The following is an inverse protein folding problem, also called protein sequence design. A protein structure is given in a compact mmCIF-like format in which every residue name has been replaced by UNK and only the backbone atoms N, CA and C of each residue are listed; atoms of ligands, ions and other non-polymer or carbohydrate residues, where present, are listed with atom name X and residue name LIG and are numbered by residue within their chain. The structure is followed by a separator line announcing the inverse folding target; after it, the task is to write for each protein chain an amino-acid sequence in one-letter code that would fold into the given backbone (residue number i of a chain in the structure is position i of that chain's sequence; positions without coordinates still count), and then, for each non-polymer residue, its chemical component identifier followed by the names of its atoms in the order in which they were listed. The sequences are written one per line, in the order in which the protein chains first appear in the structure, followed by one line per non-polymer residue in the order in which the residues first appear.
data_IF_594356053159
#
_entry.id   IF_594356053159
#
_cell.length_a   1.000
_cell.length_b   1.000
_cell.length_c   1.000
_cell.angle_alpha   90.00
_cell.angle_beta   90.00
_cell.angle_gamma   90.00
#
_symmetry.space_group_name_H-M   'P 1'
#
loop_
_entity.id
_entity.type
_entity.pdbx_description
1 polymer ?
#
# COMPACT_ATOMS: atom_id res chain seq x y z
N UNK A 1 -9.10 -26.86 -1.65
CA UNK A 1 -7.94 -26.62 -2.24
C UNK A 1 -7.89 -26.25 -3.59
N UNK A 2 -8.85 -26.08 -4.57
CA UNK A 2 -8.65 -25.98 -6.13
C UNK A 2 -9.17 -24.55 -6.14
N UNK A 3 -10.03 -23.95 -5.53
CA UNK A 3 -10.83 -22.50 -5.52
C UNK A 3 -9.00 -21.47 -5.35
N UNK A 4 -8.82 -22.16 -4.01
CA UNK A 4 -7.86 -21.07 -3.99
C UNK A 4 -6.62 -21.70 -4.38
N UNK A 5 -5.92 -22.14 -5.07
CA UNK A 5 -4.57 -22.40 -6.20
C UNK A 5 -5.34 -21.49 -7.27
N UNK A 6 -6.59 -21.70 -7.65
CA UNK A 6 -6.87 -20.26 -9.20
C UNK A 6 -6.58 -19.44 -8.66
N UNK A 7 -6.95 -18.91 -7.49
CA UNK A 7 -7.15 -17.43 -7.07
C UNK A 7 -6.34 -16.72 -6.90
N UNK A 8 -5.07 -17.27 -6.14
CA UNK A 8 -3.70 -17.23 -5.67
C UNK A 8 -2.31 -17.20 -6.38
N UNK A 9 -2.65 -18.74 -8.01
CA UNK A 9 -1.53 -18.72 -8.87
C UNK A 9 -0.78 -19.75 -8.08
N UNK A 10 -0.75 -20.32 -6.89
CA UNK A 10 0.28 -21.00 -6.56
C UNK A 10 -0.52 -22.31 -6.02
N UNK A 11 0.61 -23.61 -6.28
CA UNK A 11 0.22 -24.77 -6.59
C UNK A 11 -0.65 -25.25 -5.32
N UNK A 12 -1.38 -26.49 -5.65
CA UNK A 12 -2.26 -27.10 -4.61
C UNK A 12 -1.56 -27.47 -3.55
N UNK A 13 -0.38 -28.59 -3.61
CA UNK A 13 -0.04 -28.85 -2.95
C UNK A 13 1.24 -28.33 -2.10
N UNK A 14 1.19 -26.77 -2.45
CA UNK A 14 2.19 -25.77 -1.69
C UNK A 14 1.47 -25.22 -0.41
N UNK A 15 -0.09 -25.05 -1.56
CA UNK A 15 -1.50 -24.82 -0.17
C UNK A 15 -1.50 -25.70 0.74
N UNK A 16 -1.95 -26.89 0.69
CA UNK A 16 -1.96 -27.76 1.34
C UNK A 16 -0.71 -28.00 2.62
N UNK A 17 0.63 -27.76 2.45
CA UNK A 17 1.51 -27.66 3.10
C UNK A 17 1.60 -26.54 3.60
N UNK A 18 0.85 -25.51 3.26
CA UNK A 18 0.87 -24.17 4.39
C UNK A 18 -0.60 -23.90 5.30
N UNK A 19 -1.17 -25.17 5.55
CA UNK A 19 -2.63 -25.76 6.42
C UNK A 19 -3.58 -24.66 5.81
N UNK A 20 -3.90 -23.61 4.02
CA UNK A 20 -4.20 -22.95 3.73
C UNK A 20 -4.32 -21.85 4.35
N UNK A 21 -2.74 -21.52 5.48
CA UNK A 21 -2.35 -20.22 5.97
C UNK A 21 -1.34 -19.87 4.79
N UNK A 22 -1.30 -19.05 4.22
CA UNK A 22 -0.34 -18.46 3.03
C UNK A 22 -0.19 -17.17 3.96
N UNK A 23 1.22 -17.09 4.31
CA UNK A 23 1.81 -15.89 4.78
C UNK A 23 2.26 -15.08 3.62
N UNK A 24 2.60 -13.50 3.58
CA UNK A 24 2.51 -12.91 2.64
C UNK A 24 4.32 -12.87 2.25
N UNK A 25 4.90 -12.78 3.33
CA UNK A 25 6.84 -13.38 2.45
C UNK A 25 7.00 -14.58 1.42
N UNK A 26 5.95 -15.43 2.54
CA UNK A 26 6.01 -16.99 2.00
C UNK A 26 5.33 -16.47 0.19
N UNK A 27 4.40 -16.16 0.20
CA UNK A 27 3.45 -15.96 -1.19
C UNK A 27 4.71 -15.12 -1.69
N UNK A 28 5.41 -14.50 -1.64
CA UNK A 28 6.17 -13.16 -2.87
C UNK A 28 7.69 -14.22 -3.07
N UNK A 29 7.97 -15.51 -2.13
CA UNK A 29 8.72 -16.36 -2.55
C UNK A 29 8.46 -17.54 -3.44
N UNK A 30 6.96 -17.63 -2.91
CA UNK A 30 6.84 -19.13 -3.61
C UNK A 30 6.02 -18.62 -5.18
N UNK A 31 5.32 -17.67 -5.54
CA UNK A 31 4.30 -17.31 -6.69
C UNK A 31 5.18 -17.89 -7.85
N UNK A 32 6.39 -17.02 -8.25
CA UNK A 32 7.59 -17.44 -9.28
C UNK A 32 8.37 -18.53 -9.32
N UNK A 33 8.41 -19.22 -7.80
CA UNK A 33 9.54 -20.24 -7.53
C UNK A 33 10.04 -21.10 -8.53
N UNK A 34 9.22 -21.52 -9.80
CA UNK A 34 9.60 -22.23 -10.42
C UNK A 34 10.31 -21.83 -11.59
N UNK A 35 10.31 -20.43 -11.75
CA UNK A 35 11.46 -19.65 -12.41
C UNK A 35 12.66 -19.07 -11.88
N UNK A 36 12.73 -19.42 -10.62
CA UNK A 36 13.74 -18.86 -9.52
C UNK A 36 13.66 -17.38 -9.44
N UNK A 37 12.50 -16.99 -9.64
CA UNK A 37 11.86 -15.46 -9.15
C UNK A 37 11.49 -15.07 -7.95
N UNK A 38 11.29 -14.39 -7.05
CA UNK A 38 10.34 -13.80 -6.31
C UNK A 38 9.75 -12.33 -6.65
N UNK A 39 8.83 -11.96 -6.29
CA UNK A 39 8.16 -10.93 -6.38
C UNK A 39 7.79 -9.82 -5.59
N UNK A 40 7.73 -8.20 -5.72
CA UNK A 40 7.58 -7.27 -4.63
C UNK A 40 6.31 -7.45 -3.63
N UNK A 41 6.37 -7.20 -2.49
CA UNK A 41 5.69 -7.04 -1.50
C UNK A 41 4.71 -6.13 -1.30
N UNK A 42 5.54 -4.75 -1.67
CA UNK A 42 4.71 -3.39 -2.21
C UNK A 42 4.54 -3.30 -3.53
N UNK A 43 4.83 -4.09 -4.39
CA UNK A 43 4.63 -4.06 -6.09
C UNK A 43 4.82 -5.52 -6.87
N UNK A 44 3.80 -6.16 -6.79
CA UNK A 44 4.35 -7.86 -7.09
C UNK A 44 4.59 -7.99 -8.84
N UNK A 45 4.79 -6.75 -9.16
CA UNK A 45 5.27 -6.37 -11.12
C UNK A 45 6.94 -7.01 -11.02
N UNK A 46 7.59 -6.06 -9.46
CA UNK A 46 8.73 -6.38 -9.92
C UNK A 46 9.25 -7.59 -9.58
N UNK A 47 10.05 -8.33 -10.00
CA UNK A 47 10.95 -8.96 -10.21
C UNK A 47 12.42 -9.55 -9.29
N UNK A 48 12.37 -9.80 -7.96
CA UNK A 48 13.52 -10.25 -7.34
C UNK A 48 14.24 -11.75 -7.94
N UNK A 49 15.83 -11.46 -7.89
CA UNK A 49 16.56 -12.98 -7.59
C UNK A 49 17.37 -13.39 -6.51
N UNK A 50 16.68 -14.37 -6.16
CA UNK A 50 17.74 -14.89 -5.11
C UNK A 50 18.66 -15.61 -5.16
N UNK A 51 19.87 -16.11 -4.26
CA UNK A 51 20.56 -17.00 -4.46
C UNK A 51 20.23 -18.32 -3.95
N UNK A 52 19.27 -18.29 -3.25
CA UNK A 52 18.84 -19.77 -3.19
C UNK A 52 17.12 -19.76 -3.10
N UNK A 53 16.33 -20.70 -4.08
CA UNK A 53 15.50 -20.74 -5.18
C UNK A 53 14.45 -21.43 -3.91
N UNK A 54 15.20 -22.38 -2.94
CA UNK A 54 14.33 -23.19 -1.57
C UNK A 54 14.00 -22.38 -0.54
N UNK A 55 14.80 -21.41 -0.34
CA UNK A 55 14.20 -20.60 1.07
C UNK A 55 12.87 -20.49 1.52
N UNK A 56 12.70 -20.19 2.18
CA UNK A 56 11.52 -19.78 3.05
C UNK A 56 11.07 -18.27 2.44
N UNK A 57 11.57 -16.83 3.02
CA UNK A 57 11.05 -15.67 2.52
C UNK A 57 11.88 -15.37 1.08
N UNK A 58 11.64 -13.89 0.70
CA UNK A 58 12.74 -13.70 0.07
C UNK A 58 14.28 -12.94 0.34
N UNK A 59 14.92 -13.30 0.04
CA UNK A 59 16.34 -12.02 0.27
C UNK A 59 16.33 -10.49 0.79
N UNK A 60 15.23 -10.24 -0.28
CA UNK A 60 15.15 -8.91 -0.33
C UNK A 60 14.15 -8.35 -1.19
N UNK A 61 12.84 -7.14 -1.05
CA UNK A 61 11.94 -6.71 -1.41
C UNK A 61 12.51 -6.50 -2.66
N UNK A 62 12.12 -7.15 -4.07
CA UNK A 62 12.80 -5.80 -5.43
C UNK A 62 11.90 -4.75 -5.61
N UNK A 63 10.57 -4.50 -5.23
CA UNK A 63 10.09 -3.06 -5.97
C UNK A 63 10.15 -2.08 -4.26
N UNK A 64 10.90 -2.47 -2.90
CA UNK A 64 11.96 -1.67 -2.10
C UNK A 64 12.97 -1.32 -2.82
N UNK A 65 14.11 -2.11 -3.75
CA UNK A 65 15.16 -1.68 -4.28
C UNK A 65 15.31 -1.57 -5.16
N UNK A 66 14.24 -1.45 -6.56
CA UNK A 66 14.27 -0.28 -7.32
C UNK A 66 14.12 1.30 -7.12
N UNK A 67 13.04 1.32 -6.21
CA UNK A 67 12.61 2.58 -5.82
C UNK A 67 13.44 3.62 -4.76
N UNK A 68 14.14 2.44 -3.77
CA UNK A 68 15.04 3.55 -2.89
C UNK A 68 16.44 4.32 -3.05
N UNK A 69 16.86 3.79 -4.40
CA UNK A 69 17.86 4.74 -5.08
C UNK A 69 17.68 5.95 -5.18
N UNK A 70 16.85 5.51 -6.80
CA UNK A 70 16.20 6.75 -7.42
C UNK A 70 15.65 7.99 -6.35
N UNK A 71 14.76 7.87 -5.50
CA UNK A 71 13.82 8.44 -4.80
C UNK A 71 14.79 9.12 -3.64
N UNK A 72 15.89 8.30 -3.35
CA UNK A 72 17.28 8.51 -2.15
C UNK A 72 18.16 9.79 -2.62
N UNK A 73 18.48 9.46 -4.02
CA UNK A 73 19.44 10.49 -5.16
C UNK A 73 18.17 11.50 -5.23
N UNK A 74 17.32 11.73 -6.26
CA UNK A 74 16.61 13.30 -6.15
C UNK A 74 15.87 13.92 -5.02
N UNK A 75 15.78 13.43 -3.63
CA UNK A 75 15.85 14.12 -2.71
C UNK A 75 16.46 14.80 -2.17
N UNK A 76 17.81 13.85 -2.08
CA UNK A 76 19.19 14.73 -1.81
C UNK A 76 19.29 15.78 -2.76
N UNK A 77 19.23 15.96 -4.20
CA UNK A 77 19.85 16.11 -5.28
C UNK A 77 18.83 18.14 -4.52
N UNK A 78 17.71 17.55 -4.31
CA UNK A 78 16.55 18.57 -4.58
C UNK A 78 16.98 19.42 -3.56
N UNK A 79 16.69 19.05 -2.03
CA UNK A 79 16.80 19.53 -0.63
C UNK A 79 18.32 20.94 -1.17
N UNK A 80 19.38 19.84 -1.44
CA UNK A 80 20.83 20.67 -1.33
C UNK A 80 20.84 21.53 -2.19
N UNK A 81 20.68 21.47 -3.83
CA UNK A 81 20.80 22.09 -5.04
C UNK A 81 19.81 23.11 -5.30
N UNK A 82 18.41 22.62 -4.89
CA UNK A 82 17.40 23.60 -5.00
C UNK A 82 16.97 24.64 -3.91
N UNK A 83 16.64 23.60 -2.70
CA UNK A 83 16.31 24.13 -1.82
C UNK A 83 17.46 25.12 -0.97
N UNK A 84 18.71 24.57 -1.34
CA UNK A 84 19.54 24.93 -0.61
C UNK A 84 19.73 24.93 0.85
N UNK A 85 19.06 24.01 1.41
CA UNK A 85 19.28 23.37 2.37
C UNK A 85 20.95 22.56 2.44
N UNK A 86 21.50 23.39 3.76
CA UNK A 86 22.68 22.13 4.04
C UNK A 86 23.14 21.96 5.42
N UNK A 87 23.05 20.21 5.64
CA UNK A 87 23.28 20.01 7.01
C UNK A 87 24.31 18.21 7.06
N UNK A 88 24.86 18.50 8.15
CA UNK A 88 25.84 17.47 7.97
C UNK A 88 25.23 15.95 8.44
N UNK A 89 23.81 16.15 8.90
CA UNK A 89 23.03 14.85 9.19
C UNK A 89 22.56 13.82 8.16
N UNK A 90 22.69 12.73 8.09
CA UNK A 90 22.02 11.83 7.04
C UNK A 90 20.73 12.05 6.84
N UNK A 91 20.36 11.75 5.34
CA UNK A 91 18.58 11.72 5.42
C UNK A 91 18.39 10.32 5.09
N UNK A 92 17.85 10.02 5.97
CA UNK A 92 17.40 8.57 6.50
C UNK A 92 15.83 8.33 6.31
N UNK A 93 15.93 7.64 4.55
CA UNK A 93 14.92 7.11 3.89
C UNK A 93 14.52 6.10 4.24
N UNK A 94 14.98 5.16 4.88
CA UNK A 94 14.03 3.90 5.43
C UNK A 94 14.98 3.03 6.48
N UNK A 95 14.74 3.96 8.18
CA UNK A 95 15.61 3.55 8.84
C UNK A 95 15.08 3.03 10.27
N UNK A 96 15.97 1.62 10.79
CA UNK A 96 15.09 1.25 11.66
C UNK A 96 15.85 1.94 13.52
N UNK A 97 16.20 3.17 12.84
CA UNK A 97 16.31 4.21 14.19
C UNK A 97 15.08 4.47 14.88
N UNK A 98 14.23 4.48 13.70
CA UNK A 98 12.68 4.94 14.81
C UNK A 98 12.31 3.83 15.72
N UNK A 99 12.49 3.14 16.21
CA UNK A 99 12.00 1.73 16.92
C UNK A 99 13.00 1.89 18.17
N UNK A 100 12.19 1.55 19.40
CA UNK A 100 10.81 0.78 19.33
C UNK A 100 9.98 1.44 19.58
N UNK A 101 8.78 1.62 18.23
CA UNK A 101 7.12 1.99 18.16
C UNK A 101 6.43 1.77 19.31
N UNK A 102 6.08 2.83 19.44
CA UNK A 102 4.93 2.55 21.02
C UNK A 102 3.50 1.92 20.31
N UNK A 103 3.04 0.52 20.74
CA UNK A 103 2.21 -0.20 20.08
C UNK A 103 1.15 -0.07 21.27
N UNK A 104 1.52 -0.02 22.58
CA UNK A 104 0.65 -0.28 23.95
C UNK A 104 -0.63 -0.33 23.94
N UNK A 105 -1.56 0.46 22.80
CA UNK A 105 -2.66 0.50 22.59
C UNK A 105 -2.84 -0.09 22.02
N UNK A 106 -2.39 -0.86 21.33
CA UNK A 106 -2.74 -1.99 20.35
C UNK A 106 -2.93 -3.75 20.92
N UNK A 107 -1.99 -3.87 22.25
CA UNK A 107 -1.63 -5.09 22.10
C UNK A 107 -2.34 -6.12 21.79
N UNK A 108 -1.99 -7.09 21.59
CA UNK A 108 -3.19 -8.51 21.01
C UNK A 108 -4.37 -8.05 20.47
N UNK A 109 -4.46 -7.02 19.26
CA UNK A 109 -5.18 -6.76 18.13
C UNK A 109 -4.20 -5.78 17.25
N UNK A 110 -5.08 -6.06 16.55
CA UNK A 110 -4.70 -5.00 15.04
C UNK A 110 -4.99 -3.74 15.55
N UNK A 111 -3.84 -2.89 14.65
CA UNK A 111 -4.08 -1.10 14.75
C UNK A 111 -5.19 -1.22 13.68
N UNK A 112 -6.08 -0.40 14.27
CA UNK A 112 -7.18 -0.30 13.45
C UNK A 112 -7.78 1.25 13.65
N UNK A 113 -7.85 2.26 12.76
CA UNK A 113 -8.37 3.59 13.07
C UNK A 113 -9.79 3.77 12.27
N UNK A 114 -10.58 2.92 11.76
CA UNK A 114 -11.70 3.17 10.89
C UNK A 114 -12.57 3.30 11.94
N UNK A 115 -12.53 3.47 13.29
CA UNK A 115 -13.68 4.13 14.25
C UNK A 115 -12.86 5.36 14.25
N UNK A 116 -11.79 6.01 15.01
CA UNK A 116 -11.72 7.44 14.34
C UNK A 116 -11.96 8.46 13.04
N UNK A 117 -11.96 7.42 12.41
CA UNK A 117 -12.44 7.55 10.91
C UNK A 117 -13.93 8.36 10.93
N UNK A 118 -14.74 7.62 11.34
CA UNK A 118 -16.06 7.13 11.21
C UNK A 118 -16.75 8.94 12.43
N UNK A 119 -15.87 8.86 13.22
CA UNK A 119 -16.09 9.57 14.44
C UNK A 119 -15.83 11.02 13.46
N UNK A 120 -14.79 11.04 13.04
CA UNK A 120 -14.35 12.27 12.36
C UNK A 120 -15.05 12.61 10.95
N UNK A 121 -15.42 11.87 10.59
CA UNK A 121 -16.41 12.01 9.14
C UNK A 121 -18.46 12.27 9.76
N UNK A 122 -18.57 11.90 11.17
CA UNK A 122 -19.78 12.41 11.59
C UNK A 122 -19.53 14.05 12.50
N UNK A 123 -18.76 13.94 12.93
CA UNK A 123 -18.31 15.25 13.73
C UNK A 123 -17.97 16.35 12.58
N UNK A 124 -17.70 16.10 11.34
CA UNK A 124 -17.42 17.15 10.14
C UNK A 124 -17.63 16.41 8.75
N UNK A 125 -19.09 16.95 9.09
CA UNK A 125 -20.20 16.18 7.99
C UNK A 125 -19.46 16.76 6.69
N UNK A 126 -18.71 17.46 6.01
CA UNK A 126 -17.54 17.77 5.34
C UNK A 126 -16.33 17.57 5.01
N UNK A 127 -16.38 16.74 5.79
CA UNK A 127 -15.05 15.78 5.78
C UNK A 127 -15.18 14.58 4.20
N UNK A 128 -14.03 14.96 3.04
CA UNK A 128 -14.52 13.58 2.19
C UNK A 128 -13.09 12.78 2.36
N UNK A 129 -12.78 11.53 2.03
CA UNK A 129 -11.87 11.11 1.93
C UNK A 129 -12.25 9.92 0.56
N UNK A 130 -10.82 9.89 0.19
CA UNK A 130 -10.60 9.03 -1.19
C UNK A 130 -8.92 7.70 -0.73
N UNK A 131 -9.39 7.09 -1.30
CA UNK A 131 -8.60 6.03 -1.26
C UNK A 131 -8.15 4.93 -2.84
N UNK A 132 -6.52 5.71 -2.87
CA UNK A 132 -6.23 5.10 -4.32
C UNK A 132 -5.66 3.77 -3.75
N UNK A 133 -5.82 2.77 -4.80
CA UNK A 133 -5.49 1.45 -4.56
C UNK A 133 -5.00 0.32 -5.49
N UNK A 134 -3.58 0.16 -5.39
CA UNK A 134 -3.20 -0.70 -6.11
C UNK A 134 -3.13 -2.29 -6.31
N UNK A 135 -3.41 -2.68 -7.44
CA UNK A 135 -3.77 -4.35 -7.75
C UNK A 135 -3.13 -4.98 -7.12
N UNK A 136 -1.85 -4.57 -7.20
CA UNK A 136 -0.73 -5.52 -7.08
C UNK A 136 0.42 -5.05 -5.69
N UNK A 137 -0.85 -4.07 -4.59
CA UNK A 137 0.05 -3.62 -3.17
C UNK A 137 -0.76 -5.43 -2.53
N UNK A 138 0.68 -5.91 -2.19
CA UNK A 138 0.54 -6.88 -1.58
C UNK A 138 0.63 -6.41 0.23
N UNK A 139 1.07 -5.65 0.31
CA UNK A 139 1.03 -4.91 1.62
C UNK A 139 0.18 -4.21 2.35
N UNK A 140 -0.60 -3.73 1.62
CA UNK A 140 -2.23 -2.71 1.95
C UNK A 140 -3.25 -3.10 0.91
N UNK A 141 -3.38 -4.40 0.38
CA UNK A 141 -4.22 -5.26 -0.34
C UNK A 141 -5.76 -4.43 -0.51
N UNK A 142 -5.85 -3.95 -1.86
CA UNK A 142 -6.92 -3.07 -2.19
C UNK A 142 -8.58 -3.44 -1.54
N UNK A 143 -9.01 -4.61 -1.34
CA UNK A 143 -9.85 -5.40 -0.62
C UNK A 143 -10.05 -5.24 0.59
N UNK A 144 -8.81 -4.86 1.67
CA UNK A 144 -9.03 -4.40 2.85
C UNK A 144 -9.43 -2.93 3.18
N UNK A 145 -9.16 -2.19 1.96
CA UNK A 145 -9.67 -0.61 2.49
C UNK A 145 -11.48 -0.45 1.77
N UNK A 146 -11.47 -1.76 1.03
CA UNK A 146 -13.26 -1.69 0.52
C UNK A 146 -13.91 -2.35 2.07
N UNK A 147 -13.83 -2.75 2.30
CA UNK A 147 -13.86 -3.96 3.66
C UNK A 147 -14.32 -2.87 4.71
N UNK A 148 -13.14 -2.17 5.05
CA UNK A 148 -12.94 -1.06 5.99
C UNK A 148 -14.37 -0.21 5.88
N UNK A 149 -14.45 0.34 3.89
CA UNK A 149 -15.34 1.34 3.70
C UNK A 149 -16.60 1.39 4.15
N UNK A 150 -17.06 -0.03 3.60
CA UNK A 150 -18.21 -0.81 3.53
C UNK A 150 -18.83 -0.63 5.37
N UNK A 151 -18.18 -1.30 6.00
CA UNK A 151 -18.21 -1.78 7.32
C UNK A 151 -17.85 -0.25 8.38
N UNK A 152 -17.61 0.77 8.35
CA UNK A 152 -17.50 1.85 8.78
C UNK A 152 -18.70 2.41 9.77
N UNK A 153 -20.09 1.82 9.17
CA UNK A 153 -21.22 2.40 10.01
C UNK A 153 -21.72 3.73 9.74
N UNK A 154 -20.57 4.44 9.06
CA UNK A 154 -21.76 5.88 8.63
C UNK A 154 -23.09 5.75 8.24
N UNK A 155 -23.62 6.71 8.43
CA UNK A 155 -24.99 7.49 8.36
C UNK A 155 -25.29 7.49 6.31
N UNK A 156 -25.97 6.80 5.99
CA UNK A 156 -26.52 6.97 4.72
C UNK A 156 -25.55 8.43 4.15
N UNK A 157 -26.42 9.51 4.50
CA UNK A 157 -26.38 10.94 4.58
C UNK A 157 -25.01 11.03 4.11
N UNK A 158 -23.58 10.31 4.42
CA UNK A 158 -22.01 10.57 4.64
C UNK A 158 -21.61 9.63 3.77
N UNK A 159 -22.01 8.57 3.35
CA UNK A 159 -21.41 7.80 2.39
C UNK A 159 -21.21 8.22 1.03
N UNK A 160 -21.76 9.01 0.15
CA UNK A 160 -21.16 10.01 -0.51
C UNK A 160 -19.94 10.42 -0.33
N UNK A 161 -19.22 10.91 0.31
CA UNK A 161 -17.82 11.54 1.19
C UNK A 161 -17.49 10.41 1.08
N UNK A 162 -17.40 9.38 0.70
CA UNK A 162 -15.98 8.12 0.77
C UNK A 162 -15.66 8.07 -1.02
N UNK A 163 -14.65 7.93 -1.45
CA UNK A 163 -13.95 7.74 -2.83
C UNK A 163 -13.44 7.01 -2.55
N UNK A 164 -12.97 6.23 -4.00
CA UNK A 164 -11.73 5.28 -4.28
C UNK A 164 -11.58 5.02 -5.92
N UNK A 165 -10.80 4.25 -5.78
CA UNK A 165 -10.67 4.59 -7.38
C UNK A 165 -9.28 3.06 -7.71
N UNK A 166 -9.34 2.55 -8.39
CA UNK A 166 -8.14 1.02 -8.28
C UNK A 166 -6.85 1.40 -9.56
N UNK A 167 -6.08 0.90 -9.16
CA UNK A 167 -4.88 1.06 -10.42
C UNK A 167 -3.89 0.21 -10.43
N UNK A 168 -3.50 -0.02 -12.14
CA UNK A 168 -3.09 -0.93 -11.99
C UNK A 168 -0.99 -0.91 -12.07
N UNK A 169 -1.25 -0.78 -10.59
CA UNK A 169 0.31 -0.41 -9.70
C UNK A 169 -0.17 -1.03 -8.52
N UNK A 170 1.20 -1.56 -7.91
CA UNK A 170 1.46 -1.80 -6.12
C UNK A 170 1.06 -0.31 -5.72
N UNK A 171 1.79 -0.16 -4.20
CA UNK A 171 1.65 0.51 -3.51
C UNK A 171 1.66 1.89 -3.95
N UNK A 172 2.67 2.29 -4.46
CA UNK A 172 3.22 3.88 -5.51
C UNK A 172 2.25 3.93 -6.71
N UNK A 173 1.05 4.37 -6.92
CA UNK A 173 0.33 4.34 -8.04
C UNK A 173 1.30 5.29 -9.11
N UNK A 174 2.38 6.18 -8.30
CA UNK A 174 2.78 6.92 -9.57
C UNK A 174 4.13 6.89 -10.25
N UNK A 175 4.39 4.84 -9.63
CA UNK A 175 5.75 4.79 -10.09
C UNK A 175 5.40 4.25 -11.56
N UNK A 176 4.17 3.89 -11.92
CA UNK A 176 3.53 3.70 -12.78
C UNK A 176 3.13 4.38 -14.15
N UNK A 177 3.69 4.88 -14.86
CA UNK A 177 3.12 6.45 -15.22
C UNK A 177 1.79 6.40 -16.26
N UNK A 178 0.80 5.59 -16.48
CA UNK A 178 -0.46 5.71 -16.40
C UNK A 178 -1.34 5.78 -15.60
N UNK A 179 -0.87 5.24 -14.78
CA UNK A 179 -1.81 5.34 -13.22
C UNK A 179 -1.31 6.65 -12.15
N UNK A 180 -0.01 7.27 -12.68
CA UNK A 180 -0.02 8.33 -12.57
C UNK A 180 -1.03 9.15 -13.00
N UNK A 181 -0.58 9.15 -14.04
CA UNK A 181 -1.87 10.00 -14.82
C UNK A 181 -3.50 10.19 -14.51
N UNK A 182 -3.56 8.97 -14.06
CA UNK A 182 -4.88 8.68 -13.62
C UNK A 182 -4.82 9.01 -12.39
N UNK A 183 -4.18 8.90 -11.69
CA UNK A 183 -4.19 9.13 -10.29
C UNK A 183 -4.66 10.80 -10.04
N UNK A 184 -3.77 11.51 -11.00
CA UNK A 184 -3.44 13.15 -11.18
C UNK A 184 -4.78 13.62 -11.39
N UNK A 185 -5.91 12.50 -12.21
CA UNK A 185 -7.22 13.41 -12.75
C UNK A 185 -8.35 13.09 -11.84
N UNK A 186 -7.57 11.79 -11.02
CA UNK A 186 -8.76 11.18 -10.01
C UNK A 186 -8.83 12.26 -8.59
N UNK A 187 -8.03 12.61 -8.36
CA UNK A 187 -7.56 13.05 -7.33
C UNK A 187 -8.15 14.79 -7.60
N UNK A 188 -7.93 15.26 -9.06
CA UNK A 188 -8.55 16.95 -9.36
C UNK A 188 -9.44 16.81 -9.26
N UNK A 189 -10.04 15.37 -9.91
CA UNK A 189 -12.00 15.12 -9.84
C UNK A 189 -12.18 15.51 -8.62
N UNK A 190 -12.01 14.42 -7.86
CA UNK A 190 -12.21 14.00 -6.33
C UNK A 190 -12.71 15.20 -5.52
N UNK A 191 -11.37 16.49 -5.98
CA UNK A 191 -11.23 17.83 -4.99
C UNK A 191 -12.09 18.39 -5.63
N UNK A 192 -12.91 18.54 -6.93
CA UNK A 192 -13.63 19.53 -7.47
C UNK A 192 -14.72 19.43 -7.05
N UNK A 193 -15.04 18.09 -6.78
CA UNK A 193 -16.95 17.16 -6.33
C UNK A 193 -17.02 17.08 -4.73
N UNK A 194 -15.64 17.68 -4.18
CA UNK A 194 -15.41 17.78 -2.81
C UNK A 194 -15.59 19.38 -2.36
N UNK A 195 -15.71 20.11 -3.18
CA UNK A 195 -15.82 21.51 -2.66
C UNK A 195 -17.47 22.07 -2.97
N UNK A 196 -18.17 22.58 -1.70
CA UNK A 196 -19.40 23.11 -1.62
C UNK A 196 -19.52 23.95 -2.81
N UNK A 197 -20.85 23.83 -3.19
CA UNK A 197 -21.10 24.83 -4.12
C UNK A 197 -21.46 26.14 -4.05
N UNK A 198 -21.40 26.49 -2.45
CA UNK A 198 -20.89 27.86 -1.86
C UNK A 198 -21.01 28.48 -0.76
N UNK A 199 -20.41 29.45 0.08
CA UNK A 199 -20.26 29.34 1.39
C UNK A 199 -20.35 28.40 2.39
N UNK A 200 -19.84 27.81 3.04
CA UNK A 200 -20.13 27.51 4.64
C UNK A 200 -21.09 27.98 5.25
N UNK A 201 -22.49 28.08 5.41
CA UNK A 201 -23.00 28.54 6.79
C UNK A 201 -23.37 28.13 7.90
#
# INVERSE_FOLDING_TARGET
MQKVARLTGLSPDYIDRTNLRIEIQRFTKELLRNERRTVGRIDARFLGIDRDAAGDEPEFDPSIAAIIGPYSGMLNDYVRNDQKFDSDLPYEVLTARVRPWNYAPYENRYVNVAETLRKAMTQNPFLHVFVAKGYYDLATPFFAADYTFDHLGLDPTLRSHLAGAYYEAGHMMYVHAPSLAKLKSDIAQFIKSSMPAGPAK
#
